data_IF_721549080937
#
_entry.id   IF_721549080937
#
_cell.length_a   1.000
_cell.length_b   1.000
_cell.length_c   1.000
_cell.angle_alpha   90.00
_cell.angle_beta   90.00
_cell.angle_gamma   90.00
#
_symmetry.space_group_name_H-M   'P 1'
#
loop_
_entity.id
_entity.type
_entity.pdbx_description
1 polymer ?
#
# COMPACT_ATOMS: atom_id res chain seq x y z
N UNK A 1 25.19 -9.82 7.90
CA UNK A 1 23.95 -10.84 7.72
C UNK A 1 23.38 -10.75 8.55
N UNK A 2 21.89 -10.73 9.07
CA UNK A 2 21.59 -10.71 9.99
C UNK A 2 20.83 -12.22 10.42
N UNK A 3 21.25 -12.69 11.63
CA UNK A 3 20.08 -13.53 11.87
C UNK A 3 19.10 -13.67 11.59
N UNK A 4 18.07 -14.60 11.82
CA UNK A 4 16.71 -14.83 11.51
C UNK A 4 16.03 -13.88 12.82
N UNK A 5 16.19 -14.37 13.78
CA UNK A 5 16.13 -13.52 15.12
C UNK A 5 16.44 -11.73 15.18
N UNK A 6 17.42 -11.06 14.71
CA UNK A 6 17.22 -9.52 14.86
C UNK A 6 16.59 -9.64 13.72
N UNK A 7 16.13 -9.78 12.68
CA UNK A 7 15.80 -9.82 10.97
C UNK A 7 14.46 -9.53 11.71
N UNK A 8 13.71 -10.28 13.01
CA UNK A 8 12.35 -10.43 13.51
C UNK A 8 12.44 -9.08 14.24
N UNK A 9 13.42 -9.01 15.28
CA UNK A 9 13.33 -7.67 16.28
C UNK A 9 13.23 -6.14 15.33
N UNK A 10 14.26 -6.25 14.53
CA UNK A 10 14.16 -4.96 13.69
C UNK A 10 12.78 -4.56 12.85
N UNK A 11 12.07 -5.57 12.61
CA UNK A 11 11.06 -5.68 11.70
C UNK A 11 9.77 -4.99 12.55
N UNK A 12 9.79 -5.80 13.50
CA UNK A 12 8.87 -5.60 15.06
C UNK A 12 9.08 -4.37 15.89
N UNK A 13 10.44 -4.19 15.71
CA UNK A 13 10.63 -2.57 15.93
C UNK A 13 10.22 -1.29 15.05
N UNK A 14 10.61 -1.88 14.20
CA UNK A 14 10.10 -0.56 13.38
C UNK A 14 8.42 -0.22 12.83
N UNK A 15 7.56 -1.08 12.93
CA UNK A 15 6.11 -1.12 13.03
C UNK A 15 5.91 -0.81 14.49
N UNK A 16 6.81 -1.08 15.17
CA UNK A 16 5.90 -0.41 16.35
C UNK A 16 6.45 1.10 16.54
N UNK A 17 7.39 1.75 16.10
CA UNK A 17 7.87 2.89 16.08
C UNK A 17 6.96 3.97 15.34
N UNK A 18 6.79 3.11 13.74
CA UNK A 18 5.70 3.90 12.95
C UNK A 18 4.30 3.94 13.47
N UNK A 19 3.59 2.74 14.25
CA UNK A 19 2.38 3.30 15.23
C UNK A 19 2.84 4.31 16.05
N UNK A 20 3.68 3.92 16.82
CA UNK A 20 3.57 5.19 18.01
C UNK A 20 4.14 6.75 17.24
N UNK A 21 4.71 6.73 16.19
CA UNK A 21 4.83 7.95 15.96
C UNK A 21 4.00 8.67 14.98
N UNK A 22 3.24 7.72 14.34
CA UNK A 22 2.04 8.32 13.33
C UNK A 22 0.93 7.77 14.14
N UNK A 23 0.55 7.88 15.41
CA UNK A 23 -0.81 7.29 15.54
C UNK A 23 -2.37 7.23 14.90
N UNK A 24 -2.69 6.29 14.47
CA UNK A 24 -4.02 6.51 13.19
C UNK A 24 -4.81 5.62 13.03
N UNK A 25 -5.39 4.96 12.64
CA UNK A 25 -6.64 4.26 12.78
C UNK A 25 -6.47 4.00 11.30
N UNK A 26 -5.64 2.86 10.32
CA UNK A 26 -5.08 2.81 9.21
C UNK A 26 -6.55 2.39 8.78
N UNK A 27 -7.07 2.54 7.60
CA UNK A 27 -8.25 1.43 7.19
C UNK A 27 -7.90 0.03 6.86
N UNK A 28 -6.84 -0.36 6.11
CA UNK A 28 -6.10 -2.00 5.68
C UNK A 28 -6.55 -2.74 5.03
N UNK A 29 -7.65 -3.18 5.65
CA UNK A 29 -8.76 -4.49 5.05
C UNK A 29 -9.89 -3.84 5.30
N UNK A 30 -10.24 -2.69 6.09
CA UNK A 30 -11.33 -2.63 6.53
C UNK A 30 -12.53 -1.59 5.34
N UNK A 31 -11.64 -1.56 4.26
CA UNK A 31 -12.66 -1.06 3.10
C UNK A 31 -13.92 -1.07 3.00
N UNK A 32 -14.42 -2.30 3.42
CA UNK A 32 -16.18 -2.65 3.15
C UNK A 32 -16.42 -3.10 1.49
N UNK A 33 -15.13 -3.40 0.78
CA UNK A 33 -15.13 -4.14 -0.45
C UNK A 33 -14.47 -5.25 -0.60
N UNK A 34 -15.15 -6.40 -1.12
CA UNK A 34 -14.72 -7.64 -1.19
C UNK A 34 -13.24 -7.69 -1.60
N UNK A 35 -12.27 -8.15 -1.14
CA UNK A 35 -11.08 -8.24 -2.24
C UNK A 35 -10.00 -7.03 -2.30
N UNK A 36 -10.82 -5.48 -1.38
CA UNK A 36 -9.77 -4.54 -1.75
C UNK A 36 -9.18 -4.09 -0.14
N UNK A 37 -7.83 -3.80 -0.28
CA UNK A 37 -7.15 -3.45 0.53
C UNK A 37 -5.67 -2.69 0.59
N UNK A 38 -6.08 -1.86 1.45
CA UNK A 38 -4.73 -1.61 1.78
C UNK A 38 -3.39 -1.45 2.55
N UNK A 39 -2.04 -1.89 1.75
CA UNK A 39 -1.31 -2.69 2.34
C UNK A 39 0.19 -1.64 2.59
N UNK A 40 0.75 -1.58 3.46
CA UNK A 40 2.26 -1.08 3.70
C UNK A 40 3.10 -2.64 3.44
N UNK A 41 4.05 -1.81 2.82
CA UNK A 41 5.22 -2.87 2.63
C UNK A 41 6.40 -2.47 2.54
N UNK A 42 7.42 -2.96 4.13
CA UNK A 42 8.82 -2.67 4.19
C UNK A 42 9.80 -3.93 4.09
N UNK A 43 10.85 -3.80 2.93
CA UNK A 43 11.65 -4.83 3.09
C UNK A 43 12.65 -4.59 3.18
N UNK A 44 14.12 -5.47 2.79
CA UNK A 44 15.37 -5.21 3.14
C UNK A 44 16.08 -4.05 1.44
N UNK A 45 15.38 -4.08 0.67
CA UNK A 45 15.42 -3.12 -0.67
C UNK A 45 15.11 -2.28 -0.84
N UNK A 46 13.00 -2.38 -0.55
CA UNK A 46 12.18 -1.33 -0.90
C UNK A 46 11.44 -0.87 0.21
N UNK A 47 10.38 0.03 0.03
CA UNK A 47 9.25 0.33 0.84
C UNK A 47 8.30 0.85 -0.07
N UNK A 48 6.70 0.39 -0.22
CA UNK A 48 5.90 0.79 -1.11
C UNK A 48 4.58 1.11 -0.31
N UNK A 49 3.66 1.93 -0.54
CA UNK A 49 2.25 1.79 -0.54
C UNK A 49 1.50 1.24 -1.05
N UNK A 50 0.20 0.45 -1.06
CA UNK A 50 -0.59 -0.43 -2.18
C UNK A 50 -1.89 -0.59 -1.56
N UNK A 51 -2.34 -0.35 -2.43
CA UNK A 51 -4.11 -0.89 -2.82
C UNK A 51 -4.08 -2.38 -3.08
N UNK A 52 -4.23 -3.15 -3.29
CA UNK A 52 -4.31 -4.35 -3.41
C UNK A 52 -6.25 -4.78 -4.05
N UNK A 53 -7.09 -5.27 -4.98
CA UNK A 53 -7.57 -5.83 -5.61
C UNK A 53 -7.18 -7.06 -5.74
N UNK A 54 -7.71 -8.05 -4.59
CA UNK A 54 -7.90 -9.47 -4.62
C UNK A 54 -9.47 -10.20 -4.31
N UNK A 55 -10.06 -11.23 -5.23
CA UNK A 55 -11.28 -11.41 -5.61
C UNK A 55 -11.09 -12.16 -7.05
N UNK A 56 -12.16 -12.75 -6.97
CA UNK A 56 -12.41 -13.84 -8.08
C UNK A 56 -12.96 -12.53 -9.67
N UNK A 57 -12.23 -13.61 -10.30
CA UNK A 57 -11.91 -12.74 -11.92
C UNK A 57 -13.33 -11.16 -11.94
N UNK A 58 -14.27 -11.76 -12.62
CA UNK A 58 -15.49 -11.10 -12.43
C UNK A 58 -15.77 -9.61 -11.60
N UNK A 59 -15.96 -10.05 -10.00
CA UNK A 59 -15.60 -8.87 -9.49
C UNK A 59 -14.27 -7.99 -9.30
N UNK A 60 -13.41 -8.81 -9.85
CA UNK A 60 -11.68 -8.03 -10.02
C UNK A 60 -12.11 -7.19 -11.11
N UNK A 61 -12.11 -7.42 -12.39
CA UNK A 61 -12.73 -6.45 -13.66
C UNK A 61 -13.34 -5.33 -12.94
N UNK A 62 -14.77 -6.04 -12.78
CA UNK A 62 -15.82 -4.74 -12.59
C UNK A 62 -15.43 -3.88 -11.70
N UNK A 63 -14.52 -4.47 -10.56
CA UNK A 63 -13.88 -2.87 -9.58
C UNK A 63 -12.94 -2.58 -10.43
N UNK A 64 -11.93 -2.76 -10.84
CA UNK A 64 -10.95 -2.53 -11.46
C UNK A 64 -11.15 -1.78 -12.41
N UNK A 65 -11.76 -1.49 -13.42
CA UNK A 65 -12.59 -0.62 -14.39
C UNK A 65 -13.08 0.74 -13.49
N UNK A 66 -13.53 0.49 -12.77
CA UNK A 66 -14.07 1.87 -11.59
C UNK A 66 -12.82 2.29 -11.37
N UNK A 67 -11.51 2.09 -11.10
CA UNK A 67 -9.97 2.46 -10.54
C UNK A 67 -9.44 2.89 -11.56
N UNK A 68 -9.91 2.49 -12.22
CA UNK A 68 -9.40 2.79 -14.22
C UNK A 68 -10.09 4.24 -14.36
N UNK A 69 -11.15 4.05 -14.16
CA UNK A 69 -11.75 5.83 -14.67
C UNK A 69 -11.59 6.80 -13.57
N UNK A 70 -11.39 6.14 -12.46
CA UNK A 70 -10.96 7.65 -11.47
C UNK A 70 -9.41 7.65 -11.26
N UNK A 71 -8.49 7.00 -12.41
CA UNK A 71 -6.58 7.10 -12.74
C UNK A 71 -6.61 8.71 -12.65
N UNK A 72 -7.17 9.44 -13.56
CA UNK A 72 -6.67 11.12 -13.73
C UNK A 72 -6.95 11.09 -12.07
N UNK A 73 -8.28 11.58 -11.86
CA UNK A 73 -8.21 12.33 -10.19
C UNK A 73 -7.11 11.49 -9.35
N UNK A 74 -6.73 10.51 -9.00
CA UNK A 74 -5.77 10.07 -8.25
C UNK A 74 -4.57 10.69 -8.66
N UNK A 75 -3.88 10.56 -9.94
CA UNK A 75 -2.91 10.97 -10.30
C UNK A 75 -2.92 12.41 -10.46
N UNK A 76 -4.06 13.16 -10.30
CA UNK A 76 -3.60 14.81 -10.55
C UNK A 76 -4.06 15.43 -9.03
N UNK A 77 -4.86 14.77 -8.00
CA UNK A 77 -4.76 15.58 -6.85
C UNK A 77 -4.71 14.63 -5.48
N UNK A 78 -4.31 13.32 -6.00
CA UNK A 78 -4.02 12.78 -4.87
C UNK A 78 -2.30 11.87 -4.77
N UNK A 79 -2.08 11.06 -5.44
CA UNK A 79 -1.17 10.34 -5.15
C UNK A 79 -0.42 10.14 -6.66
N UNK A 80 0.33 11.17 -7.18
CA UNK A 80 0.66 11.79 -9.21
C UNK A 80 1.91 10.73 -9.24
N UNK A 81 2.15 10.26 -8.61
CA UNK A 81 3.01 8.81 -9.11
C UNK A 81 2.42 7.39 -8.75
N UNK A 82 1.63 7.22 -8.30
CA UNK A 82 1.14 5.89 -8.76
C UNK A 82 0.61 4.99 -9.61
N UNK A 83 1.47 4.10 -9.83
CA UNK A 83 1.67 2.43 -10.39
C UNK A 83 0.03 1.64 -10.69
N UNK A 84 -0.40 1.47 -11.71
CA UNK A 84 -1.44 0.77 -12.08
C UNK A 84 -0.93 -0.41 -12.37
N UNK A 85 -1.11 -1.51 -12.00
CA UNK A 85 -1.37 -2.64 -12.45
C UNK A 85 -1.74 -3.91 -12.85
N UNK A 86 -2.81 -4.03 -13.70
CA UNK A 86 -3.61 -4.68 -13.41
C UNK A 86 -3.78 -6.69 -13.22
N UNK A 87 -2.72 -6.74 -13.67
CA UNK A 87 -2.10 -8.68 -13.27
C UNK A 87 -0.98 -8.25 -12.54
N UNK A 88 -0.67 -7.86 -11.72
CA UNK A 88 0.31 -8.17 -10.54
C UNK A 88 0.52 -9.89 -9.96
N UNK A 89 1.12 -10.62 -10.30
CA UNK A 89 1.34 -11.96 -9.47
C UNK A 89 2.16 -11.63 -8.09
N UNK A 90 1.79 -12.38 -6.89
CA UNK A 90 2.40 -12.36 -5.50
C UNK A 90 3.03 -13.45 -5.20
N UNK A 91 4.05 -13.68 -4.39
CA UNK A 91 5.02 -14.75 -4.33
C UNK A 91 4.22 -15.79 -4.15
N UNK A 92 3.10 -16.16 -3.80
CA UNK A 92 2.77 -17.25 -3.89
C UNK A 92 1.85 -17.92 -5.57
N UNK A 93 2.27 -17.03 -6.10
CA UNK A 93 1.62 -16.85 -7.70
C UNK A 93 0.25 -16.80 -7.77
N UNK A 94 -0.85 -15.71 -6.96
CA UNK A 94 -1.91 -15.62 -7.06
C UNK A 94 -1.84 -13.89 -8.12
N UNK A 95 -2.99 -14.27 -8.46
CA UNK A 95 -3.09 -12.71 -9.57
C UNK A 95 -3.80 -12.00 -8.61
N UNK A 96 -3.24 -10.56 -8.64
CA UNK A 96 -4.28 -9.61 -8.33
C UNK A 96 -4.28 -8.16 -9.05
N UNK A 97 -4.77 -6.87 -9.10
CA UNK A 97 -4.67 -6.18 -9.08
C UNK A 97 -4.62 -5.18 -8.58
N UNK A 98 -3.54 -4.26 -8.66
CA UNK A 98 -2.99 -3.28 -7.32
C UNK A 98 -2.72 -2.28 -8.16
N UNK A 99 -2.57 -1.09 -7.35
CA UNK A 99 -2.59 0.18 -7.38
C UNK A 99 -1.07 0.71 -6.62
N UNK A 100 0.04 1.07 -6.33
CA UNK A 100 1.15 1.36 -5.40
C UNK A 100 1.81 2.31 -5.74
N UNK A 101 2.49 3.00 -4.96
CA UNK A 101 3.80 4.08 -4.81
C UNK A 101 4.76 3.09 -4.35
N UNK A 102 5.84 3.23 -4.88
CA UNK A 102 7.39 2.92 -4.37
C UNK A 102 7.56 4.04 -4.03
N UNK A 103 8.64 4.54 -2.55
CA UNK A 103 9.76 4.55 -2.39
C UNK A 103 10.91 4.86 -3.08
N UNK A 104 11.03 6.04 -4.04
CA UNK A 104 12.24 6.07 -4.92
C UNK A 104 13.41 5.62 -4.07
N UNK A 105 14.10 5.61 -2.81
CA UNK A 105 15.17 6.11 -2.44
C UNK A 105 15.40 4.47 -2.48
N UNK A 106 16.39 3.59 -2.27
CA UNK A 106 16.58 2.69 -1.37
C UNK A 106 16.75 3.09 -0.33
N UNK A 107 15.80 1.66 0.61
CA UNK A 107 15.56 1.68 2.29
C UNK A 107 15.63 0.31 2.42
N UNK A 108 16.21 -0.51 3.57
CA UNK A 108 15.92 -1.37 4.30
C UNK A 108 15.40 -1.50 5.40
N UNK A 109 14.88 -1.98 5.93
CA UNK A 109 13.69 -2.42 7.21
C UNK A 109 15.05 -2.44 8.26
N UNK A 110 16.65 -2.89 7.87
CA UNK A 110 17.05 -3.35 8.50
C UNK A 110 18.27 -2.34 8.79
N UNK A 111 17.93 -0.79 8.21
CA UNK A 111 18.73 0.32 8.12
C UNK A 111 17.81 1.11 9.02
N UNK A 112 18.44 1.32 10.26
CA UNK A 112 17.82 2.22 11.44
C UNK A 112 17.33 3.69 10.74
N UNK A 113 18.57 4.26 9.96
CA UNK A 113 19.08 5.51 9.14
C UNK A 113 17.83 5.76 8.16
N UNK A 114 17.28 5.09 7.61
CA UNK A 114 16.66 5.25 6.54
C UNK A 114 14.72 5.09 7.24
N UNK A 115 14.30 4.82 8.29
CA UNK A 115 13.06 4.44 8.84
C UNK A 115 12.12 5.57 8.81
N UNK A 116 12.91 7.07 9.57
CA UNK A 116 12.28 7.83 9.17
C UNK A 116 11.61 8.73 7.77
N UNK A 117 12.34 8.48 6.63
CA UNK A 117 11.87 8.98 5.72
C UNK A 117 11.07 7.69 5.09
N UNK A 118 11.10 6.61 5.36
CA UNK A 118 9.97 5.59 5.48
C UNK A 118 9.15 5.80 6.10
N UNK A 119 8.66 6.01 7.41
CA UNK A 119 7.07 6.67 8.57
C UNK A 119 7.19 7.80 7.32
N UNK A 120 7.46 9.13 6.92
CA UNK A 120 7.02 9.79 6.79
C UNK A 120 6.83 10.29 5.34
N UNK A 121 6.85 8.67 4.41
CA UNK A 121 6.52 8.66 3.35
C UNK A 121 5.59 7.45 3.40
N UNK A 122 5.15 6.79 4.51
CA UNK A 122 3.93 6.17 4.39
C UNK A 122 2.66 6.59 5.30
N UNK A 123 3.01 7.57 6.19
CA UNK A 123 1.85 8.44 6.78
C UNK A 123 1.51 9.24 5.91
N UNK A 124 2.61 10.24 4.97
CA UNK A 124 1.82 10.99 3.64
C UNK A 124 1.06 10.78 2.85
N UNK A 125 1.76 9.30 2.11
CA UNK A 125 0.99 8.88 0.65
C UNK A 125 -0.04 8.04 1.22
N UNK A 126 -0.02 7.16 2.33
CA UNK A 126 -1.27 6.50 2.95
C UNK A 126 -2.49 7.55 2.88
N UNK A 127 -2.44 8.46 3.67
CA UNK A 127 -3.52 9.20 3.75
C UNK A 127 -3.91 9.63 2.35
N UNK A 128 -3.08 10.32 1.68
CA UNK A 128 -3.52 10.67 0.58
C UNK A 128 -4.73 9.40 -0.13
N UNK A 129 -3.67 8.17 -0.64
CA UNK A 129 -4.05 7.25 -1.07
C UNK A 129 -5.35 6.24 -0.51
N UNK A 130 -5.75 6.79 1.52
CA UNK A 130 -7.12 6.31 1.83
C UNK A 130 -8.33 7.35 1.66
N UNK A 131 -7.91 8.88 1.87
CA UNK A 131 -8.58 10.27 1.28
C UNK A 131 -9.10 10.13 -0.29
N UNK A 132 -8.27 9.50 -0.98
CA UNK A 132 -9.04 9.09 -2.21
C UNK A 132 -10.03 8.16 -2.75
N UNK A 133 -9.56 7.13 -1.83
CA UNK A 133 -10.50 6.05 -1.66
C UNK A 133 -12.24 6.43 -0.52
N UNK A 134 -12.06 6.86 0.14
CA UNK A 134 -13.40 7.57 0.97
C UNK A 134 -13.98 8.78 0.46
N UNK A 135 -13.29 9.55 -0.15
CA UNK A 135 -14.19 10.74 -1.51
C UNK A 135 -14.61 9.56 -2.82
N UNK A 136 -13.93 8.26 -3.24
CA UNK A 136 -14.75 7.58 -4.15
C UNK A 136 -15.15 6.33 -4.27
N UNK A 137 -15.05 5.92 -2.90
CA UNK A 137 -15.69 4.55 -2.27
C UNK A 137 -17.11 4.00 -2.91
N UNK A 138 -17.70 4.83 -3.17
CA UNK A 138 -19.37 4.73 -3.54
C UNK A 138 -19.35 4.72 -4.93
N UNK A 139 -18.52 4.90 -5.48
CA UNK A 139 -18.38 4.77 -7.43
C UNK A 139 -17.66 3.44 -7.31
N UNK A 140 -16.36 3.17 -6.75
CA UNK A 140 -15.84 1.73 -6.79
C UNK A 140 -16.95 0.79 -6.19
N UNK A 141 -17.51 0.85 -4.96
CA UNK A 141 -18.01 -0.01 -4.50
C UNK A 141 -19.37 -0.80 -5.88
N UNK A 142 -19.24 -2.15 -6.04
CA UNK A 142 -20.10 -2.95 -6.79
C UNK A 142 -21.51 -2.94 -6.12
#
# INVERSE_FOLDING_TARGET
MFSKEESRKLRQEFWTSFGKSFPRKWLLYNTKIKGLSFKFHFDTKSALIALDLEDDLENRINCWEKLIALKGILLSEYVPNAIYEETYYLENSKEISRIYLPLEQKVSIHNKNTWRDVMEFFNTNMILLEAFFEEYKDIIKI
#
